data_IF_093282993962
#
_entry.id   IF_093282993962
#
_cell.length_a   1.000
_cell.length_b   1.000
_cell.length_c   1.000
_cell.angle_alpha   90.00
_cell.angle_beta   90.00
_cell.angle_gamma   90.00
#
_symmetry.space_group_name_H-M   'P 1'
#
loop_
_entity.id
_entity.type
_entity.pdbx_description
1 polymer ?
#
# COMPACT_ATOMS: atom_id res chain seq x y z
N UNK A 1 -29.43 -2.17 -2.35
CA UNK A 1 -27.94 -2.77 -3.27
C UNK A 1 -27.03 -1.60 -2.62
N UNK A 2 -25.84 -2.07 -2.47
CA UNK A 2 -24.63 -1.24 -1.38
C UNK A 2 -24.08 -0.19 -2.70
N UNK A 3 -23.86 0.75 -2.56
CA UNK A 3 -23.30 1.30 -3.46
C UNK A 3 -21.73 1.30 -3.99
N UNK A 4 -21.41 1.72 -5.15
CA UNK A 4 -20.37 1.43 -6.00
C UNK A 4 -19.21 2.67 -5.53
N UNK A 5 -18.70 3.16 -5.14
CA UNK A 5 -17.38 3.57 -4.96
C UNK A 5 -15.93 3.87 -5.47
N UNK A 6 -15.52 4.79 -5.51
CA UNK A 6 -14.35 5.02 -6.62
C UNK A 6 -13.56 5.34 -4.81
N UNK A 7 -12.43 4.53 -4.77
CA UNK A 7 -11.26 4.74 -3.66
C UNK A 7 -10.02 5.44 -4.34
N UNK A 8 -9.79 6.25 -3.74
CA UNK A 8 -8.15 6.91 -4.31
C UNK A 8 -7.19 6.53 -3.60
N UNK A 9 -6.18 5.30 -3.78
CA UNK A 9 -4.86 4.92 -3.26
C UNK A 9 -3.48 5.81 -3.86
N UNK A 10 -2.68 6.08 -2.74
CA UNK A 10 -1.32 6.06 -3.27
C UNK A 10 -0.29 5.34 -3.21
N UNK A 11 0.76 4.96 -4.02
CA UNK A 11 1.41 4.11 -3.81
C UNK A 11 2.80 4.97 -4.36
N UNK A 12 3.86 4.58 -3.55
CA UNK A 12 5.13 4.92 -3.91
C UNK A 12 5.38 3.99 -5.69
N UNK A 13 5.98 3.81 -6.36
CA UNK A 13 6.47 3.21 -7.82
C UNK A 13 7.70 3.47 -8.11
N UNK A 14 8.80 2.57 -7.40
CA UNK A 14 10.26 2.26 -7.88
C UNK A 14 10.53 1.13 -7.89
N UNK A 15 11.70 1.28 -8.85
CA UNK A 15 12.69 0.33 -9.12
C UNK A 15 13.88 -0.22 -9.29
N UNK A 16 14.64 -0.49 -8.35
CA UNK A 16 16.10 -0.85 -8.54
C UNK A 16 16.72 -0.75 -9.51
N UNK A 17 17.72 0.35 -9.57
CA UNK A 17 18.55 0.44 -10.73
C UNK A 17 19.54 -0.98 -11.32
N UNK A 18 19.61 -1.03 -12.48
CA UNK A 18 20.10 -2.36 -13.02
C UNK A 18 21.76 -2.40 -12.51
N UNK A 19 22.44 -1.42 -12.31
CA UNK A 19 23.41 -1.31 -11.52
C UNK A 19 23.67 -1.43 -10.53
N UNK A 20 22.54 -1.82 -9.75
CA UNK A 20 22.15 -2.69 -8.06
C UNK A 20 22.69 -1.27 -7.38
N UNK A 21 22.34 -0.35 -7.41
CA UNK A 21 22.84 0.91 -6.72
C UNK A 21 21.92 1.81 -6.93
N UNK A 22 21.07 2.16 -5.62
CA UNK A 22 19.69 2.98 -5.91
C UNK A 22 18.53 2.86 -6.92
N UNK A 23 18.00 3.41 -7.50
CA UNK A 23 17.24 3.43 -8.24
C UNK A 23 17.14 4.06 -9.73
N UNK A 24 16.47 2.94 -10.59
CA UNK A 24 16.27 3.50 -11.94
C UNK A 24 15.64 4.94 -12.70
N UNK A 25 14.91 5.12 -11.48
CA UNK A 25 14.32 6.71 -11.77
C UNK A 25 13.87 7.13 -10.65
N UNK A 26 14.33 8.33 -10.52
CA UNK A 26 13.17 8.97 -9.25
C UNK A 26 12.12 8.35 -9.21
N UNK A 27 11.70 7.87 -7.53
CA UNK A 27 10.30 7.18 -7.13
C UNK A 27 9.16 8.56 -7.35
N UNK A 28 8.24 7.75 -8.01
CA UNK A 28 7.06 8.32 -8.20
C UNK A 28 5.91 8.03 -7.38
N UNK A 29 5.28 9.19 -6.67
CA UNK A 29 3.65 8.91 -6.10
C UNK A 29 3.04 8.85 -7.16
N UNK A 30 2.01 7.66 -7.18
CA UNK A 30 1.20 7.01 -8.26
C UNK A 30 -0.61 7.34 -7.26
N UNK A 31 -1.17 8.15 -8.41
CA UNK A 31 -2.31 8.12 -7.65
C UNK A 31 -3.42 7.16 -8.39
N UNK A 32 -3.99 6.16 -7.94
CA UNK A 32 -4.56 5.44 -8.51
C UNK A 32 -6.16 5.17 -8.30
N UNK A 33 -7.04 4.60 -9.01
CA UNK A 33 -8.74 4.95 -8.56
C UNK A 33 -8.94 3.19 -8.46
N UNK A 34 -10.02 3.32 -7.75
CA UNK A 34 -10.53 1.83 -7.74
C UNK A 34 -11.37 1.61 -7.24
N UNK A 35 -12.44 1.42 -9.01
CA UNK A 35 -13.92 1.26 -8.14
C UNK A 35 -14.42 0.29 -7.37
N UNK A 36 -14.73 0.06 -6.47
CA UNK A 36 -15.13 -0.80 -5.46
C UNK A 36 -16.55 -1.60 -5.66
N UNK A 37 -16.86 -2.70 -5.85
CA UNK A 37 -18.04 -2.56 -6.01
C UNK A 37 -18.46 -4.20 -5.09
N UNK A 38 -19.12 -4.06 -4.10
CA UNK A 38 -19.38 -4.83 -2.77
C UNK A 38 -20.17 -5.53 -3.29
N UNK A 39 -20.22 -6.81 -2.56
CA UNK A 39 -21.21 -8.03 -3.20
C UNK A 39 -22.31 -7.96 -1.39
N UNK A 40 -21.31 -8.60 -0.35
CA UNK A 40 -21.51 -8.09 0.90
C UNK A 40 -20.81 -7.48 1.65
N UNK A 41 -21.00 -6.77 2.90
CA UNK A 41 -20.40 -6.53 3.97
C UNK A 41 -21.16 -6.44 5.01
N UNK A 42 -20.15 -7.16 6.25
CA UNK A 42 -20.39 -7.66 7.43
C UNK A 42 -19.21 -6.46 8.67
N UNK A 43 -19.80 -5.69 9.31
CA UNK A 43 -19.01 -5.00 10.69
C UNK A 43 -19.06 -6.16 12.11
N UNK A 44 -18.00 -5.89 12.33
CA UNK A 44 -17.52 -6.70 13.60
C UNK A 44 -16.40 -6.19 14.36
N UNK A 45 -16.25 -7.28 15.68
CA UNK A 45 -14.63 -6.88 16.26
C UNK A 45 -14.04 -7.55 16.49
N UNK A 46 -12.78 -7.29 16.26
CA UNK A 46 -11.34 -7.64 16.14
C UNK A 46 -10.08 -7.37 16.87
N UNK A 47 -9.42 -8.56 17.19
CA UNK A 47 -8.46 -7.99 17.77
C UNK A 47 -7.04 -8.29 16.89
N UNK A 48 -6.14 -6.93 16.75
CA UNK A 48 -5.06 -6.94 16.14
C UNK A 48 -3.62 -7.29 16.55
N UNK A 49 -3.03 -8.47 16.29
CA UNK A 49 -1.44 -8.29 16.82
C UNK A 49 -0.22 -7.99 15.81
N UNK A 50 0.06 -6.89 15.83
CA UNK A 50 1.04 -6.60 14.67
C UNK A 50 2.42 -7.48 15.28
N UNK A 51 3.55 -8.29 14.42
CA UNK A 51 4.30 -8.44 14.89
C UNK A 51 5.51 -8.35 13.74
N UNK A 52 6.89 -7.94 14.23
CA UNK A 52 8.19 -8.30 13.44
C UNK A 52 8.67 -9.16 12.42
N UNK A 53 8.80 -9.16 11.35
CA UNK A 53 9.41 -10.67 11.09
C UNK A 53 11.00 -10.07 10.96
N UNK A 54 12.11 -11.08 10.21
CA UNK A 54 13.03 -10.33 9.72
C UNK A 54 12.92 -9.91 8.62
N UNK A 55 11.88 -10.04 7.81
CA UNK A 55 11.64 -9.48 6.75
C UNK A 55 11.01 -7.74 6.57
N UNK A 56 9.62 -7.88 7.36
CA UNK A 56 8.84 -6.91 8.09
C UNK A 56 8.74 -6.37 9.16
N UNK A 57 8.86 -4.74 9.51
CA UNK A 57 9.13 -4.37 10.76
C UNK A 57 7.52 -3.83 11.20
N UNK A 58 6.84 -4.94 11.17
CA UNK A 58 5.29 -4.46 11.24
C UNK A 58 4.83 -4.21 12.71
N UNK A 59 5.67 -4.72 13.43
CA UNK A 59 5.95 -4.09 15.06
C UNK A 59 6.05 -2.91 15.28
N UNK A 60 6.65 -2.12 14.42
CA UNK A 60 6.75 -1.02 14.89
C UNK A 60 5.46 0.03 14.71
N UNK A 61 4.39 -0.21 14.13
CA UNK A 61 3.70 0.59 14.09
C UNK A 61 2.38 -0.24 15.21
N UNK A 62 2.65 1.03 16.39
CA UNK A 62 1.58 0.81 17.42
C UNK A 62 0.15 0.72 17.50
N UNK A 63 -0.75 -0.23 17.53
CA UNK A 63 -2.29 -0.30 17.53
C UNK A 63 -2.45 0.57 19.21
N UNK A 64 -2.68 2.03 18.60
CA UNK A 64 -3.43 2.66 19.88
C UNK A 64 -4.81 2.55 19.92
N UNK A 65 -5.69 2.07 18.91
CA UNK A 65 -7.50 1.55 19.34
C UNK A 65 -7.56 1.33 17.87
N UNK A 66 -8.15 0.06 18.62
CA UNK A 66 -9.01 -0.32 17.20
C UNK A 66 -10.85 0.08 16.90
N UNK A 67 -10.83 0.92 16.13
CA UNK A 67 -12.35 1.28 15.53
C UNK A 67 -13.06 0.59 15.25
N UNK A 68 -13.23 -0.61 14.23
CA UNK A 68 -13.91 -1.44 13.82
C UNK A 68 -13.06 -2.64 13.03
N UNK A 69 -13.77 -3.46 12.37
CA UNK A 69 -13.48 -4.34 11.47
C UNK A 69 -14.76 -4.51 10.82
N UNK A 70 -14.30 -4.70 8.94
CA UNK A 70 -15.06 -4.74 8.22
C UNK A 70 -14.64 -6.04 7.15
N UNK A 71 -15.92 -7.16 7.24
CA UNK A 71 -15.17 -8.04 5.92
C UNK A 71 -16.38 -7.88 4.44
N UNK A 72 -15.99 -8.00 3.39
CA UNK A 72 -16.34 -7.38 2.05
C UNK A 72 -15.80 -8.93 1.48
N UNK A 73 -16.79 -9.12 0.89
CA UNK A 73 -16.84 -9.74 -0.79
C UNK A 73 -17.19 -8.68 -1.72
N UNK A 74 -16.28 -8.72 -3.01
CA UNK A 74 -16.81 -7.82 -3.92
C UNK A 74 -16.02 -8.09 -4.94
N UNK A 75 -16.06 -7.25 -6.03
CA UNK A 75 -15.34 -7.23 -7.11
C UNK A 75 -14.59 -5.95 -7.49
N UNK A 76 -13.26 -5.68 -7.57
CA UNK A 76 -12.34 -4.15 -7.52
C UNK A 76 -12.09 -4.06 -9.36
N UNK A 77 -12.04 -2.98 -9.60
CA UNK A 77 -11.67 -2.91 -11.32
C UNK A 77 -10.48 -1.46 -10.95
N UNK A 78 -9.05 -1.65 -11.04
CA UNK A 78 -8.26 -0.94 -10.57
C UNK A 78 -7.66 -0.32 -12.17
N UNK A 79 -7.94 1.19 -12.28
CA UNK A 79 -7.84 2.28 -13.26
C UNK A 79 -6.66 2.66 -13.20
N UNK A 80 -6.39 2.98 -14.89
CA UNK A 80 -4.86 3.09 -14.77
C UNK A 80 -4.76 4.26 -14.04
N UNK A 81 -3.39 4.09 -12.94
CA UNK A 81 -2.92 5.37 -12.20
C UNK A 81 -2.09 6.48 -12.85
N UNK A 82 -1.83 7.46 -12.59
CA UNK A 82 -0.86 8.68 -12.71
C UNK A 82 0.05 8.83 -11.62
N UNK A 83 0.81 9.37 -12.50
CA UNK A 83 2.22 9.75 -11.85
C UNK A 83 1.54 11.33 -11.37
N UNK A 84 1.57 11.67 -9.67
CA UNK A 84 1.17 13.40 -9.68
C UNK A 84 2.89 13.95 -8.57
N UNK A 85 3.40 13.19 -8.48
CA UNK A 85 4.65 13.62 -7.83
C UNK A 85 6.15 12.63 -8.00
N UNK A 86 7.28 13.09 -7.88
CA UNK A 86 8.20 12.71 -7.72
C UNK A 86 9.46 12.93 -6.97
N UNK A 87 9.72 11.70 -6.00
CA UNK A 87 10.62 12.44 -5.00
C UNK A 87 11.89 11.82 -5.37
N UNK A 88 12.72 12.59 -4.41
CA UNK A 88 14.69 13.10 -4.12
C UNK A 88 15.22 10.80 -3.50
N UNK A 89 15.16 10.35 -4.77
CA UNK A 89 16.12 8.88 -4.23
C UNK A 89 16.71 8.78 -3.46
N UNK A 90 17.75 9.37 -2.47
CA UNK A 90 18.28 9.62 -2.08
C UNK A 90 17.68 9.58 -0.26
N UNK A 91 16.30 10.63 -0.65
CA UNK A 91 15.74 10.67 0.72
C UNK A 91 14.57 9.36 0.80
N UNK A 92 14.05 8.65 0.26
CA UNK A 92 13.21 7.55 -0.20
C UNK A 92 14.20 6.31 0.52
N UNK A 93 15.40 6.21 -0.63
CA UNK A 93 16.08 4.69 -0.39
C UNK A 93 16.25 4.19 1.35
N UNK A 94 16.15 4.88 2.48
CA UNK A 94 15.68 4.11 3.60
C UNK A 94 14.26 3.80 3.97
N UNK A 95 13.46 4.16 3.39
CA UNK A 95 12.37 3.83 3.33
C UNK A 95 11.49 2.84 2.21
N UNK A 96 12.29 2.14 1.18
CA UNK A 96 12.25 1.46 0.06
C UNK A 96 12.37 0.05 0.39
N UNK A 97 11.67 -0.42 1.56
CA UNK A 97 11.61 -1.50 1.87
C UNK A 97 11.13 -2.88 0.58
N UNK A 98 9.90 -2.25 -0.22
CA UNK A 98 9.87 -3.23 -1.26
C UNK A 98 10.60 -3.55 -2.68
N UNK A 99 10.62 -4.55 -3.07
CA UNK A 99 11.32 -5.15 -4.17
C UNK A 99 13.08 -5.41 -4.29
N UNK A 100 13.48 -5.23 -3.10
CA UNK A 100 14.80 -5.77 -2.59
C UNK A 100 15.32 -7.16 -2.32
N UNK A 101 16.05 -7.79 -3.06
CA UNK A 101 15.73 -8.75 -2.38
C UNK A 101 17.17 -8.90 -1.26
N UNK A 102 16.89 -9.52 0.08
CA UNK A 102 17.94 -9.31 0.77
C UNK A 102 18.63 -10.75 0.87
N UNK A 103 19.91 -10.67 0.64
CA UNK A 103 20.46 -11.79 0.67
C UNK A 103 21.49 -12.08 1.72
#
# INVERSE_FOLDING_TARGET
KMKNTVNVSFNYKHFPSPEMRGFDYNPRLIREEVEFRPKSMEMGEVKIDLRSSMHDPWGEVEIVKVLGALYIVGDNSMRPGSAVAEVDSDKFEPYAFLKWDWY
#
